data_IF_854054607908
#
_entry.id   IF_854054607908
#
_cell.length_a   1.000
_cell.length_b   1.000
_cell.length_c   1.000
_cell.angle_alpha   90.00
_cell.angle_beta   90.00
_cell.angle_gamma   90.00
#
_symmetry.space_group_name_H-M   'P 1'
#
loop_
_entity.id
_entity.type
_entity.pdbx_description
1 polymer ?
#
# COMPACT_ATOMS: atom_id res chain seq x y z
N UNK A 1 10.16 1.52 -8.45
CA UNK A 1 9.85 0.40 -7.37
C UNK A 1 8.50 0.48 -7.56
N UNK A 2 7.18 -0.19 -7.08
CA UNK A 2 6.11 -0.60 -6.97
C UNK A 2 6.07 -1.46 -5.79
N UNK A 3 4.65 -0.87 -5.34
CA UNK A 3 4.04 -1.67 -3.99
C UNK A 3 2.75 -2.31 -4.22
N UNK A 4 1.89 -3.20 -4.06
CA UNK A 4 0.99 -3.49 -4.53
C UNK A 4 0.73 -4.34 -2.59
N UNK A 5 -0.65 -4.21 -2.71
CA UNK A 5 -1.38 -4.63 -1.42
C UNK A 5 -2.82 -4.73 -1.11
N UNK A 6 -3.30 -4.53 0.08
CA UNK A 6 -5.07 -4.55 0.31
C UNK A 6 -4.57 -3.46 1.73
N UNK A 7 -5.34 -2.39 1.72
CA UNK A 7 -5.86 -1.73 2.77
C UNK A 7 -7.26 -2.38 3.53
N UNK A 8 -7.13 -2.83 4.72
CA UNK A 8 -8.52 -3.54 5.17
C UNK A 8 -8.73 -2.96 6.72
N UNK A 9 -9.97 -2.71 6.94
CA UNK A 9 -10.78 -2.11 7.83
C UNK A 9 -11.16 -3.09 8.56
N UNK A 10 -11.47 -3.47 9.93
CA UNK A 10 -11.51 -4.62 10.82
C UNK A 10 -12.76 -3.93 11.46
N UNK A 11 -13.65 -4.43 12.24
CA UNK A 11 -14.82 -4.39 13.18
C UNK A 11 -13.39 -4.66 14.56
N UNK A 12 -13.47 -3.88 15.64
CA UNK A 12 -12.15 -4.26 16.41
C UNK A 12 -12.66 -5.57 17.55
N UNK A 13 -13.96 -5.51 17.64
CA UNK A 13 -14.83 -6.61 18.68
C UNK A 13 -14.46 -7.88 17.84
N UNK A 14 -15.40 -8.01 16.81
CA UNK A 14 -15.17 -9.37 16.31
C UNK A 14 -13.81 -10.02 15.30
N UNK A 15 -13.33 -8.64 15.00
CA UNK A 15 -12.03 -8.99 13.78
C UNK A 15 -12.89 -8.89 12.23
N UNK A 16 -13.67 -8.86 12.23
CA UNK A 16 -14.55 -9.04 10.95
C UNK A 16 -14.11 -7.83 10.03
N UNK A 17 -13.42 -8.15 8.49
CA UNK A 17 -13.59 -7.07 8.02
C UNK A 17 -14.90 -6.27 7.34
N UNK A 18 -14.50 -5.00 7.47
CA UNK A 18 -16.12 -3.96 7.30
C UNK A 18 -15.59 -3.19 6.14
N UNK A 19 -14.32 -2.98 6.09
CA UNK A 19 -14.08 -2.41 4.36
C UNK A 19 -12.59 -2.81 3.40
N UNK A 20 -12.49 -3.25 2.42
CA UNK A 20 -11.25 -3.64 1.68
C UNK A 20 -11.23 -3.25 0.61
N UNK A 21 -9.85 -2.41 0.27
CA UNK A 21 -9.16 -1.44 -0.53
C UNK A 21 -8.31 -1.89 -1.38
N UNK A 22 -7.68 -2.21 -2.50
CA UNK A 22 -6.88 -2.60 -3.56
C UNK A 22 -5.76 -1.68 -3.42
N UNK A 23 -4.89 -1.54 -3.36
CA UNK A 23 -3.71 -0.23 -3.12
C UNK A 23 -2.69 -0.96 -3.89
N UNK A 24 -2.41 0.09 -4.85
CA UNK A 24 -1.08 -0.34 -6.09
C UNK A 24 -0.85 1.23 -6.26
N UNK A 25 0.70 1.01 -6.42
CA UNK A 25 1.53 2.27 -6.48
C UNK A 25 2.74 1.75 -7.30
N UNK A 26 2.73 2.61 -8.62
CA UNK A 26 3.82 1.90 -9.24
C UNK A 26 4.24 3.60 -10.05
N UNK A 27 5.47 3.29 -10.09
CA UNK A 27 6.22 4.27 -11.16
C UNK A 27 7.53 4.47 -11.14
N UNK A 28 8.40 4.88 -11.87
CA UNK A 28 10.00 4.77 -12.76
C UNK A 28 10.61 5.19 -11.01
N UNK A 29 11.80 4.24 -11.23
CA UNK A 29 12.48 4.39 -10.28
C UNK A 29 13.46 5.74 -9.75
N UNK A 30 13.06 6.30 -8.55
CA UNK A 30 14.12 7.30 -8.42
C UNK A 30 15.28 7.36 -8.19
N UNK A 31 15.76 8.44 -8.73
CA UNK A 31 17.57 8.30 -9.09
C UNK A 31 18.07 7.92 -7.81
N UNK A 32 18.68 6.57 -7.66
CA UNK A 32 19.33 6.13 -6.21
C UNK A 32 20.99 6.66 -6.81
N UNK A 33 21.18 7.43 -6.44
CA UNK A 33 22.21 8.08 -6.46
C UNK A 33 22.91 9.63 -5.82
N UNK A 34 23.95 9.62 -5.63
CA UNK A 34 24.32 10.76 -5.26
C UNK A 34 24.07 12.26 -6.38
N UNK A 35 23.29 13.28 -5.72
CA UNK A 35 23.19 14.72 -6.46
C UNK A 35 24.74 15.01 -6.56
N UNK A 36 25.36 14.83 -8.31
CA UNK A 36 26.50 15.69 -8.13
C UNK A 36 25.95 17.54 -8.14
#
# INVERSE_FOLDING_TARGET
ATLAGLFVETDDKTGTAIDVQMVRVGGRLQQSGPTG
#
